data_IF_095741688270
#
_entry.id   IF_095741688270
#
_cell.length_a   1.000
_cell.length_b   1.000
_cell.length_c   1.000
_cell.angle_alpha   90.00
_cell.angle_beta   90.00
_cell.angle_gamma   90.00
#
_symmetry.space_group_name_H-M   'P 1'
#
loop_
_entity.id
_entity.type
_entity.pdbx_description
1 polymer ?
#
# COMPACT_ATOMS: atom_id res chain seq x y z
N UNK A 1 -74.82 -50.48 -90.49
CA UNK A 1 -73.78 -49.63 -91.22
C UNK A 1 -72.66 -50.37 -91.75
N UNK A 2 -72.28 -50.28 -92.83
CA UNK A 2 -70.89 -50.39 -93.25
C UNK A 2 -69.35 -50.82 -92.40
N UNK A 3 -68.91 -51.25 -92.82
CA UNK A 3 -67.96 -51.99 -91.79
C UNK A 3 -66.46 -50.69 -92.08
N UNK A 4 -66.70 -50.15 -93.16
CA UNK A 4 -65.53 -49.39 -93.80
C UNK A 4 -65.89 -47.87 -93.31
N UNK A 5 -67.21 -47.16 -92.72
CA UNK A 5 -67.56 -45.97 -91.99
C UNK A 5 -67.15 -46.62 -90.89
N UNK A 6 -67.11 -47.58 -89.79
CA UNK A 6 -67.18 -47.51 -88.32
C UNK A 6 -65.33 -47.35 -88.71
N UNK A 7 -64.66 -48.08 -90.05
CA UNK A 7 -63.56 -47.75 -89.92
C UNK A 7 -62.93 -46.65 -89.34
N UNK A 8 -63.25 -45.79 -90.32
CA UNK A 8 -62.65 -44.26 -90.38
C UNK A 8 -63.27 -43.63 -89.09
N UNK A 9 -64.42 -43.88 -88.82
CA UNK A 9 -64.84 -43.20 -87.56
C UNK A 9 -63.89 -43.66 -86.04
N UNK A 10 -63.73 -45.01 -86.19
CA UNK A 10 -63.01 -45.46 -85.00
C UNK A 10 -61.31 -44.96 -85.34
N UNK A 11 -60.81 -44.81 -86.58
CA UNK A 11 -59.81 -44.01 -86.60
C UNK A 11 -59.04 -42.75 -86.25
N UNK A 12 -60.52 -41.88 -86.85
CA UNK A 12 -60.65 -40.91 -86.78
C UNK A 12 -61.03 -40.23 -85.13
N UNK A 13 -61.78 -41.19 -84.05
CA UNK A 13 -61.54 -40.70 -82.93
C UNK A 13 -60.34 -40.85 -81.90
N UNK A 14 -59.67 -42.10 -82.72
CA UNK A 14 -58.58 -42.53 -82.20
C UNK A 14 -56.88 -41.27 -81.99
N UNK A 15 -57.54 -40.84 -83.83
CA UNK A 15 -56.25 -39.50 -84.20
C UNK A 15 -57.08 -38.17 -83.18
N UNK A 16 -57.79 -38.24 -82.92
CA UNK A 16 -58.72 -37.10 -82.25
C UNK A 16 -58.56 -37.17 -80.38
N UNK A 17 -58.26 -38.44 -80.03
CA UNK A 17 -57.83 -39.09 -78.39
C UNK A 17 -56.33 -38.55 -78.35
N UNK A 18 -55.45 -38.94 -79.40
CA UNK A 18 -54.12 -38.79 -79.95
C UNK A 18 -53.84 -37.36 -79.59
N UNK A 19 -54.06 -36.72 -80.57
CA UNK A 19 -53.83 -34.95 -80.45
C UNK A 19 -54.38 -34.66 -79.32
N UNK A 20 -55.27 -34.87 -78.49
CA UNK A 20 -55.97 -33.91 -77.43
C UNK A 20 -55.46 -34.42 -76.14
N UNK A 21 -54.56 -35.91 -75.92
CA UNK A 21 -53.80 -36.51 -74.94
C UNK A 21 -52.32 -35.58 -75.55
N UNK A 22 -51.98 -35.09 -76.46
CA UNK A 22 -50.80 -34.65 -76.60
C UNK A 22 -50.55 -33.51 -76.17
N UNK A 23 -51.80 -32.39 -76.79
CA UNK A 23 -51.96 -31.14 -75.81
C UNK A 23 -51.96 -31.14 -74.27
N UNK A 24 -53.03 -32.00 -73.53
CA UNK A 24 -52.72 -31.96 -72.16
C UNK A 24 -51.18 -32.64 -71.94
N UNK A 25 -50.45 -33.39 -72.38
CA UNK A 25 -48.94 -33.71 -71.77
C UNK A 25 -48.18 -32.17 -72.17
N UNK A 26 -48.25 -31.63 -73.12
CA UNK A 26 -47.37 -30.12 -73.70
C UNK A 26 -48.09 -29.28 -72.49
N UNK A 27 -48.86 -28.80 -72.02
CA UNK A 27 -49.74 -28.15 -71.29
C UNK A 27 -49.10 -28.59 -69.83
N UNK A 28 -49.11 -29.37 -69.50
CA UNK A 28 -48.37 -30.37 -68.29
C UNK A 28 -47.34 -30.38 -67.91
N UNK A 29 -46.23 -30.44 -69.14
CA UNK A 29 -44.89 -30.05 -69.20
C UNK A 29 -44.52 -28.86 -68.89
N UNK A 30 -45.19 -27.94 -69.60
CA UNK A 30 -44.88 -26.06 -69.79
C UNK A 30 -45.20 -25.86 -68.34
N UNK A 31 -46.18 -26.26 -67.63
CA UNK A 31 -47.10 -26.07 -66.29
C UNK A 31 -45.86 -26.43 -65.13
N UNK A 32 -45.26 -28.21 -65.63
CA UNK A 32 -44.40 -28.40 -64.81
C UNK A 32 -42.27 -26.98 -64.70
N UNK A 33 -42.26 -27.10 -65.59
CA UNK A 33 -41.49 -25.98 -66.13
C UNK A 33 -41.74 -24.53 -65.73
N UNK A 34 -42.24 -23.94 -65.56
CA UNK A 34 -43.12 -23.12 -65.31
C UNK A 34 -42.69 -22.91 -63.75
N UNK A 35 -43.35 -24.18 -63.12
CA UNK A 35 -43.53 -24.13 -61.61
C UNK A 35 -42.12 -24.70 -61.07
N UNK A 36 -41.27 -25.15 -61.37
CA UNK A 36 -40.09 -25.43 -61.28
C UNK A 36 -38.97 -24.18 -61.08
N UNK A 37 -39.15 -22.61 -62.02
CA UNK A 37 -38.81 -21.94 -62.28
C UNK A 37 -38.74 -21.09 -61.20
N UNK A 38 -40.20 -20.72 -60.82
CA UNK A 38 -40.72 -20.53 -59.74
C UNK A 38 -40.08 -20.28 -58.45
N UNK A 39 -39.89 -21.77 -58.55
CA UNK A 39 -39.50 -22.67 -57.25
C UNK A 39 -37.68 -22.45 -56.95
N UNK A 40 -37.08 -22.28 -57.91
CA UNK A 40 -35.66 -21.77 -58.16
C UNK A 40 -35.80 -20.29 -58.14
N UNK A 41 -36.22 -19.50 -58.32
CA UNK A 41 -36.56 -17.98 -58.26
C UNK A 41 -37.02 -18.21 -56.94
N UNK A 42 -37.61 -18.75 -56.38
CA UNK A 42 -38.60 -18.33 -54.57
C UNK A 42 -36.93 -19.05 -53.77
N UNK A 43 -35.98 -19.62 -53.82
CA UNK A 43 -35.14 -20.40 -53.13
C UNK A 43 -33.86 -19.48 -53.13
N UNK A 44 -33.64 -18.70 -54.55
CA UNK A 44 -33.10 -17.88 -55.46
C UNK A 44 -32.83 -16.53 -54.06
N UNK A 45 -34.29 -16.05 -53.63
CA UNK A 45 -34.62 -14.82 -53.25
C UNK A 45 -34.51 -15.09 -51.06
N UNK A 46 -35.29 -16.32 -50.64
CA UNK A 46 -34.71 -16.96 -49.58
C UNK A 46 -33.39 -16.94 -49.38
N UNK A 47 -32.60 -17.53 -50.29
CA UNK A 47 -30.51 -17.33 -49.78
C UNK A 47 -30.24 -16.20 -49.68
N UNK A 48 -30.85 -15.45 -50.75
CA UNK A 48 -29.92 -13.26 -50.63
C UNK A 48 -31.00 -13.14 -49.26
N UNK A 49 -31.82 -12.94 -49.02
CA UNK A 49 -32.64 -12.95 -48.08
C UNK A 49 -31.97 -13.62 -46.36
N UNK A 50 -31.65 -14.67 -46.53
CA UNK A 50 -30.73 -15.20 -45.12
C UNK A 50 -29.10 -14.59 -45.10
N UNK A 51 -28.96 -14.20 -46.09
CA UNK A 51 -27.47 -13.96 -46.48
C UNK A 51 -27.58 -12.38 -45.41
N UNK A 52 -28.51 -11.61 -46.61
CA UNK A 52 -28.64 -10.04 -45.94
C UNK A 52 -28.71 -10.13 -44.56
N UNK A 53 -29.83 -10.99 -44.12
CA UNK A 53 -29.87 -11.11 -42.83
C UNK A 53 -28.79 -11.54 -41.82
N UNK A 54 -28.07 -12.11 -42.16
CA UNK A 54 -26.82 -12.81 -41.60
C UNK A 54 -25.83 -11.60 -41.48
N UNK A 55 -25.70 -10.60 -42.60
CA UNK A 55 -24.51 -9.92 -42.48
C UNK A 55 -25.14 -8.82 -41.89
N UNK A 56 -26.42 -8.23 -41.55
CA UNK A 56 -27.12 -7.86 -40.79
C UNK A 56 -26.74 -7.38 -39.43
N UNK A 57 -26.99 -8.64 -38.74
CA UNK A 57 -26.16 -9.16 -37.29
C UNK A 57 -25.30 -9.18 -37.66
N UNK A 58 -24.68 -9.79 -37.99
CA UNK A 58 -22.67 -9.29 -37.93
C UNK A 58 -22.53 -7.96 -38.15
N UNK A 59 -22.89 -7.13 -38.38
CA UNK A 59 -22.58 -6.01 -38.45
C UNK A 59 -23.26 -4.82 -36.72
N UNK A 60 -24.22 -5.58 -36.92
CA UNK A 60 -24.71 -5.14 -35.60
C UNK A 60 -24.32 -5.62 -34.28
N UNK A 61 -23.62 -6.50 -34.33
CA UNK A 61 -22.55 -7.18 -33.28
C UNK A 61 -21.73 -6.65 -33.51
N UNK A 62 -20.71 -6.08 -34.40
CA UNK A 62 -19.22 -5.50 -34.87
C UNK A 62 -19.38 -4.41 -33.63
N UNK A 63 -20.47 -3.38 -34.37
CA UNK A 63 -21.02 -2.50 -33.79
C UNK A 63 -21.22 -2.09 -32.40
N UNK A 64 -22.09 -3.11 -31.82
CA UNK A 64 -21.75 -3.29 -30.25
C UNK A 64 -20.78 -3.49 -30.14
N UNK A 65 -20.04 -4.63 -30.26
CA UNK A 65 -18.16 -4.69 -29.72
C UNK A 65 -17.81 -3.43 -30.03
N UNK A 66 -18.15 -2.88 -30.70
CA UNK A 66 -17.36 -1.73 -30.82
C UNK A 66 -17.09 -0.87 -30.04
N UNK A 67 -18.57 -0.69 -29.55
CA UNK A 67 -19.10 0.36 -28.87
C UNK A 67 -18.53 0.03 -26.63
N UNK A 68 -18.65 -0.87 -27.07
CA UNK A 68 -18.68 -1.93 -25.83
C UNK A 68 -16.75 -1.60 -25.41
N UNK A 69 -16.08 -2.02 -26.21
CA UNK A 69 -14.21 -2.00 -26.43
C UNK A 69 -14.14 -0.83 -26.51
N UNK A 70 -14.89 0.68 -26.69
CA UNK A 70 -14.32 1.70 -26.14
C UNK A 70 -14.49 2.49 -25.17
N UNK A 71 -15.90 2.10 -24.51
CA UNK A 71 -16.07 2.17 -23.63
C UNK A 71 -15.15 1.51 -22.15
N UNK A 72 -14.62 0.61 -22.20
CA UNK A 72 -13.64 -0.54 -21.73
C UNK A 72 -12.34 -0.23 -21.60
N UNK A 73 -12.20 0.23 -22.75
CA UNK A 73 -10.52 0.80 -23.08
C UNK A 73 -10.48 2.47 -22.22
N UNK A 74 -11.34 3.32 -22.88
CA UNK A 74 -11.58 4.58 -21.72
C UNK A 74 -11.45 4.42 -20.13
N UNK A 75 -12.14 3.60 -19.72
CA UNK A 75 -12.87 3.06 -18.57
C UNK A 75 -11.33 2.16 -17.62
N UNK A 76 -10.75 0.97 -18.52
CA UNK A 76 -9.11 1.00 -18.02
C UNK A 76 -8.06 2.34 -18.05
N UNK A 77 -8.17 3.37 -18.88
CA UNK A 77 -7.37 4.63 -18.89
C UNK A 77 -7.95 5.44 -17.96
N UNK A 78 -8.36 5.45 -17.36
CA UNK A 78 -9.23 6.66 -16.70
C UNK A 78 -8.49 5.49 -14.93
N UNK A 79 -8.49 4.43 -15.09
CA UNK A 79 -8.40 4.07 -13.64
C UNK A 79 -6.37 4.05 -13.42
N UNK A 80 -6.37 3.83 -14.53
CA UNK A 80 -4.58 3.99 -14.66
C UNK A 80 -4.17 5.13 -14.36
N UNK A 81 -4.72 6.07 -14.91
CA UNK A 81 -4.38 7.67 -14.50
C UNK A 81 -4.49 7.99 -13.04
N UNK A 82 -6.02 7.70 -12.48
CA UNK A 82 -5.97 7.43 -10.84
C UNK A 82 -5.05 6.87 -9.99
N UNK A 83 -4.96 5.52 -10.46
CA UNK A 83 -4.31 4.64 -9.52
C UNK A 83 -2.54 5.53 -9.55
N UNK A 84 -1.88 5.79 -10.93
CA UNK A 84 -0.94 6.44 -10.94
C UNK A 84 -0.82 7.43 -9.69
N UNK A 85 -1.78 8.79 -9.99
CA UNK A 85 -1.84 9.89 -9.59
C UNK A 85 -1.86 9.44 -7.76
N UNK A 86 -2.80 8.36 -7.82
CA UNK A 86 -2.64 7.45 -5.95
C UNK A 86 -1.26 7.44 -5.67
N UNK A 87 -0.89 6.86 -6.25
CA UNK A 87 0.46 6.45 -6.12
C UNK A 87 2.02 7.17 -5.96
N UNK A 88 1.88 8.61 -6.73
CA UNK A 88 2.77 9.48 -6.72
C UNK A 88 2.41 10.15 -5.47
N UNK A 89 0.90 10.79 -4.82
CA UNK A 89 0.50 11.43 -3.74
C UNK A 89 1.05 10.84 -2.80
N UNK A 90 0.93 9.37 -2.09
CA UNK A 90 1.60 8.69 -1.28
C UNK A 90 2.98 8.68 -0.86
N UNK A 91 3.80 8.47 -2.40
CA UNK A 91 4.77 8.83 -2.27
C UNK A 91 5.56 10.32 -2.05
N UNK A 92 4.93 10.81 -2.27
CA UNK A 92 5.12 12.51 -2.45
C UNK A 92 4.77 12.69 -0.75
N UNK A 93 3.90 12.37 0.43
CA UNK A 93 3.44 12.45 1.15
C UNK A 93 4.87 11.58 2.46
N UNK A 94 5.06 10.33 1.92
CA UNK A 94 5.88 9.60 2.63
C UNK A 94 7.27 10.33 2.42
N UNK A 95 7.90 10.64 1.29
CA UNK A 95 9.14 11.76 1.30
C UNK A 95 9.29 12.99 2.51
N UNK A 96 8.03 13.71 2.38
CA UNK A 96 7.63 14.67 3.66
C UNK A 96 7.52 14.36 4.88
N UNK A 97 7.00 13.23 4.97
CA UNK A 97 7.15 12.50 6.64
C UNK A 97 8.50 12.20 6.90
N UNK A 98 9.61 11.27 5.81
CA UNK A 98 10.72 10.95 5.88
C UNK A 98 11.80 12.37 6.51
N UNK A 99 11.20 13.35 5.43
CA UNK A 99 12.30 14.54 5.56
C UNK A 99 11.97 15.23 6.78
N UNK A 100 10.73 15.16 7.52
CA UNK A 100 10.02 15.69 8.59
C UNK A 100 11.03 14.86 9.91
N UNK A 101 10.98 13.94 10.23
CA UNK A 101 11.54 12.58 10.93
C UNK A 101 12.77 13.17 11.21
N UNK A 102 13.54 12.88 9.45
CA UNK A 102 15.04 13.53 9.78
C UNK A 102 15.70 14.88 10.39
N UNK A 103 14.69 15.68 9.81
CA UNK A 103 14.88 17.14 10.72
C UNK A 103 14.63 16.99 12.07
N UNK A 104 13.57 16.32 12.66
CA UNK A 104 13.72 15.85 13.94
C UNK A 104 14.89 15.24 14.49
N UNK A 105 15.42 14.15 13.97
CA UNK A 105 16.35 13.61 14.65
C UNK A 105 17.59 14.37 14.68
N UNK A 106 17.99 15.28 13.41
CA UNK A 106 18.96 15.93 13.99
C UNK A 106 18.79 16.70 14.77
N UNK A 107 17.82 17.65 14.99
CA UNK A 107 17.61 18.72 16.59
C UNK A 107 17.64 17.76 17.45
N UNK A 108 17.06 16.48 18.10
CA UNK A 108 17.17 15.95 18.96
C UNK A 108 19.12 15.61 19.23
N UNK A 109 19.96 14.93 18.24
CA UNK A 109 21.35 14.47 18.32
C UNK A 109 21.70 16.30 18.72
N UNK A 110 21.33 17.08 18.67
CA UNK A 110 22.20 18.47 18.06
C UNK A 110 21.41 18.66 19.67
N UNK A 111 20.33 18.66 20.42
CA UNK A 111 20.34 18.81 21.59
C UNK A 111 20.84 17.77 22.74
N UNK A 112 21.06 16.29 22.78
CA UNK A 112 21.34 15.50 23.33
C UNK A 112 23.07 15.88 23.54
N UNK A 113 23.87 15.71 21.87
CA UNK A 113 24.79 16.55 22.19
C UNK A 113 25.50 17.47 22.92
N UNK A 114 24.86 18.62 22.83
CA UNK A 114 24.62 19.71 23.79
C UNK A 114 24.81 19.32 25.14
N UNK A 115 23.86 18.74 25.16
CA UNK A 115 23.08 18.28 27.29
C UNK A 115 24.50 17.44 27.38
N UNK A 116 24.83 16.38 26.55
CA UNK A 116 26.03 15.86 27.47
C UNK A 116 27.35 16.42 27.42
N UNK A 117 27.66 17.03 26.60
CA UNK A 117 28.70 18.17 26.88
C UNK A 117 28.22 19.42 28.20
N UNK A 118 27.48 19.71 28.25
CA UNK A 118 27.08 20.21 29.54
C UNK A 118 26.89 19.83 30.90
N UNK A 119 27.05 18.27 30.97
CA UNK A 119 26.94 17.38 31.66
C UNK A 119 27.91 17.29 32.36
N UNK A 120 29.16 16.65 31.34
CA UNK A 120 30.29 16.27 31.30
C UNK A 120 31.45 17.41 31.88
N UNK A 121 30.88 18.40 31.62
CA UNK A 121 31.48 19.85 31.92
C UNK A 121 31.58 20.17 33.78
N UNK A 122 30.07 19.82 34.08
CA UNK A 122 29.28 20.04 35.60
C UNK A 122 30.11 18.65 36.10
N UNK A 123 30.37 17.73 35.30
CA UNK A 123 30.99 16.19 36.45
C UNK A 123 32.43 16.63 36.50
N UNK A 124 33.22 17.35 35.40
CA UNK A 124 35.10 17.91 34.95
C UNK A 124 34.90 19.00 36.66
N UNK A 125 33.82 20.11 36.68
CA UNK A 125 33.98 21.03 37.75
C UNK A 125 33.54 19.89 39.20
N UNK A 126 32.63 19.65 39.28
CA UNK A 126 32.66 18.76 40.62
C UNK A 126 34.12 17.86 40.68
N UNK A 127 34.53 17.43 39.76
CA UNK A 127 35.12 16.27 39.91
C UNK A 127 36.77 17.62 40.73
N UNK A 128 36.80 18.12 40.40
CA UNK A 128 38.18 19.52 40.94
C UNK A 128 37.32 19.85 42.32
N UNK A 129 36.69 20.03 42.60
CA UNK A 129 36.38 20.67 44.25
C UNK A 129 36.16 19.88 44.77
N UNK A 130 36.13 18.56 44.32
CA UNK A 130 36.24 17.08 45.32
C UNK A 130 37.27 17.09 45.59
N UNK A 131 38.47 17.25 44.69
CA UNK A 131 39.35 16.76 44.71
C UNK A 131 40.28 17.85 45.33
N UNK A 132 39.81 19.25 45.54
CA UNK A 132 40.14 20.19 46.73
C UNK A 132 39.74 20.42 47.82
N UNK A 133 38.91 20.24 48.16
CA UNK A 133 37.95 19.58 49.48
C UNK A 133 39.01 18.45 49.94
N UNK A 134 39.18 17.30 49.23
CA UNK A 134 40.12 16.70 49.98
C UNK A 134 41.56 16.36 50.67
N UNK A 135 41.77 17.60 49.68
CA UNK A 135 43.29 17.67 50.05
C UNK A 135 43.31 19.17 51.49
N UNK A 136 42.01 19.90 51.23
CA UNK A 136 42.06 20.66 52.33
C UNK A 136 41.89 20.01 53.78
N UNK A 137 40.62 18.78 53.51
CA UNK A 137 40.37 17.81 54.84
C UNK A 137 40.90 16.90 54.92
N UNK A 138 42.48 16.64 54.03
CA UNK A 138 43.89 16.09 54.57
C UNK A 138 44.70 16.69 55.56
N UNK A 139 44.30 18.25 55.11
CA UNK A 139 45.37 19.60 55.50
C UNK A 139 44.78 19.69 57.10
N UNK A 140 43.62 19.14 56.75
CA UNK A 140 42.60 20.29 58.69
C UNK A 140 43.05 18.73 59.40
N UNK A 141 43.16 17.63 58.68
CA UNK A 141 43.28 16.64 59.51
C UNK A 141 44.85 15.81 60.60
N UNK A 142 45.78 16.89 59.62
CA UNK A 142 46.91 16.84 59.91
C UNK A 142 47.06 17.99 61.12
N UNK A 143 46.54 18.87 60.63
CA UNK A 143 46.58 20.17 61.56
C UNK A 143 45.97 19.73 62.88
N UNK A 144 44.79 19.28 62.88
CA UNK A 144 44.21 18.21 64.40
C UNK A 144 45.11 17.50 64.60
N UNK A 145 45.32 16.63 63.85
CA UNK A 145 46.32 15.72 65.12
C UNK A 145 47.76 16.16 65.55
N UNK A 146 48.07 17.45 65.26
CA UNK A 146 49.10 18.28 65.88
C UNK A 146 48.59 18.54 67.34
N UNK A 147 47.37 19.46 67.12
CA UNK A 147 46.79 20.17 68.32
C UNK A 147 45.83 19.12 69.31
N UNK A 148 45.88 18.00 68.76
CA UNK A 148 45.06 17.06 69.53
C UNK A 148 45.37 16.65 70.71
N UNK A 149 45.37 17.57 71.97
CA UNK A 149 45.69 17.38 73.09
C UNK A 149 45.44 15.89 73.84
N UNK A 150 46.01 14.95 74.87
CA UNK A 150 45.26 14.39 75.79
C UNK A 150 45.22 14.84 77.18
N UNK A 151 44.28 14.80 77.61
CA UNK A 151 44.15 15.09 79.19
C UNK A 151 44.26 14.14 80.06
N UNK A 152 45.11 14.04 81.00
CA UNK A 152 45.39 12.91 82.27
C UNK A 152 44.25 12.78 82.83
N UNK A 153 43.27 11.87 83.19
CA UNK A 153 42.18 11.84 84.31
C UNK A 153 43.06 11.59 85.73
N UNK A 154 44.62 11.40 85.65
CA UNK A 154 45.30 11.27 87.14
C UNK A 154 44.46 12.62 87.68
N UNK A 155 43.97 12.48 88.82
CA UNK A 155 43.78 13.66 90.41
C UNK A 155 44.68 13.48 91.14
N UNK A 156 46.19 14.41 90.32
CA UNK A 156 46.90 14.72 91.01
C UNK A 156 46.81 15.38 92.49
N UNK A 157 47.52 14.65 93.65
CA UNK A 157 47.50 15.43 94.81
C UNK A 157 47.13 17.19 95.31
N UNK A 158 47.58 17.88 93.86
CA UNK A 158 47.64 19.24 94.08
C UNK A 158 46.42 19.84 93.50
N UNK A 159 45.40 19.23 92.65
CA UNK A 159 44.32 19.05 91.99
C UNK A 159 44.65 19.79 90.76
N UNK A 160 45.84 19.94 90.29
CA UNK A 160 45.96 20.34 88.81
C UNK A 160 45.48 19.53 88.06
N UNK A 161 45.35 19.77 86.46
CA UNK A 161 44.94 18.89 85.54
C UNK A 161 46.62 18.73 84.75
N UNK A 162 46.91 18.00 84.48
CA UNK A 162 48.12 18.04 83.07
C UNK A 162 47.27 17.32 81.97
N UNK A 163 47.55 18.31 80.57
CA UNK A 163 47.17 18.64 79.99
C UNK A 163 48.56 18.08 78.83
N UNK A 164 48.65 17.43 77.33
CA UNK A 164 49.64 17.14 76.72
C UNK A 164 48.75 17.68 75.46
N UNK A 165 50.02 18.57 75.15
CA UNK A 165 49.46 19.63 73.38
C UNK A 165 49.94 19.57 72.59
N UNK A 166 50.76 19.31 71.29
CA UNK A 166 51.49 19.43 70.76
C UNK A 166 52.86 18.51 71.07
N UNK A 167 52.60 17.38 71.88
CA UNK A 167 53.82 16.54 72.10
C UNK A 167 54.45 17.16 73.97
N UNK A 168 54.04 19.07 74.08
CA UNK A 168 54.18 19.67 74.82
C UNK A 168 53.53 19.07 76.50
N UNK A 169 53.81 18.89 77.60
CA UNK A 169 53.17 18.57 78.71
C UNK A 169 52.70 20.12 79.63
N UNK A 170 51.77 20.21 80.28
CA UNK A 170 50.95 21.97 80.43
C UNK A 170 50.56 21.31 81.52
N UNK A 171 50.58 22.42 82.50
CA UNK A 171 50.24 22.01 84.23
C UNK A 171 48.81 23.22 83.94
N UNK A 172 47.71 22.60 84.03
CA UNK A 172 47.02 23.70 84.10
C UNK A 172 45.86 23.28 85.98
N UNK A 173 45.60 24.71 86.81
CA UNK A 173 45.26 24.90 87.94
C UNK A 173 43.76 24.40 87.48
N UNK A 174 42.90 23.39 87.72
CA UNK A 174 41.13 23.08 87.88
C UNK A 174 40.68 24.33 88.45
N UNK A 175 40.15 24.92 87.56
CA UNK A 175 38.92 26.24 88.61
C UNK A 175 37.48 25.31 88.78
N UNK A 176 37.83 25.46 90.48
CA UNK A 176 36.51 24.87 91.00
C UNK A 176 35.74 26.13 91.32
N UNK A 177 34.53 26.21 90.76
CA UNK A 177 33.63 26.56 90.99
C UNK A 177 32.91 26.81 92.29
N UNK A 178 33.09 27.69 92.65
CA UNK A 178 33.01 27.17 93.92
C UNK A 178 31.06 27.15 94.19
N UNK A 179 31.09 25.68 94.76
CA UNK A 179 29.57 25.50 95.26
C UNK A 179 28.99 26.93 96.41
N UNK A 180 27.72 26.98 95.12
CA UNK A 180 26.89 27.67 96.20
C UNK A 180 26.15 27.21 97.49
#
# INVERSE_FOLDING_TARGET
MSMRIKMVVDKFVEELKEALEADIQDRIMKEREMQSYIEEREREVAEREAAWKAQLSRREKEEMSMRIKMVVDKFVEELKEALEADIQDRIMKEREMQSYIEEREREVAEREAAWKAQLSRREAEIARQEARLKMERENLEKEKSVLMGTASNQDNQDGALEITVSGEKYRCLRFSKAKK
#
